data_IF_073631424284
#
_entry.id   IF_073631424284
#
_cell.length_a   1.000
_cell.length_b   1.000
_cell.length_c   1.000
_cell.angle_alpha   90.00
_cell.angle_beta   90.00
_cell.angle_gamma   90.00
#
_symmetry.space_group_name_H-M   'P 1'
#
loop_
_entity.id
_entity.type
_entity.pdbx_description
1 polymer ?
#
# COMPACT_ATOMS: atom_id res chain seq x y z
N UNK A 1 75.03 -0.75 0.66
CA UNK A 1 75.16 0.67 0.88
C UNK A 1 73.90 1.11 1.65
N UNK A 2 73.37 1.49 2.27
CA UNK A 2 72.48 2.32 3.00
C UNK A 2 72.33 4.06 3.02
N UNK A 3 71.17 4.82 3.67
CA UNK A 3 70.00 5.13 3.96
C UNK A 3 69.09 5.50 2.92
N UNK A 4 68.07 6.29 3.26
CA UNK A 4 67.46 7.09 3.97
C UNK A 4 65.53 7.06 3.70
N UNK A 5 64.72 6.33 4.39
CA UNK A 5 64.28 6.90 6.03
C UNK A 5 63.47 8.19 6.47
N UNK A 6 62.79 8.02 6.53
CA UNK A 6 62.09 9.74 7.57
C UNK A 6 60.63 9.63 6.91
N UNK A 7 59.30 9.63 7.75
CA UNK A 7 58.88 9.19 8.90
C UNK A 7 59.04 11.32 9.50
N UNK A 8 58.46 12.34 9.98
CA UNK A 8 56.64 11.52 10.48
C UNK A 8 56.08 12.26 10.05
N UNK A 9 54.40 12.37 10.13
CA UNK A 9 53.79 11.17 11.32
C UNK A 9 52.02 11.77 11.76
N UNK A 10 51.11 11.62 11.92
CA UNK A 10 49.80 10.94 12.42
C UNK A 10 48.58 12.59 12.55
N UNK A 11 47.88 12.19 11.31
CA UNK A 11 46.66 12.51 11.95
C UNK A 11 45.30 11.64 11.67
N UNK A 12 44.37 11.57 12.16
CA UNK A 12 43.45 10.55 12.20
C UNK A 12 42.23 10.74 11.34
N UNK A 13 42.56 9.43 10.22
CA UNK A 13 41.07 9.11 9.24
C UNK A 13 41.01 7.86 9.43
N UNK A 14 39.55 7.63 10.02
CA UNK A 14 38.91 6.31 10.04
C UNK A 14 38.62 5.93 8.84
N UNK A 15 39.15 4.78 7.61
CA UNK A 15 38.90 3.85 6.75
C UNK A 15 38.03 2.12 7.27
N UNK A 16 36.86 2.98 7.09
CA UNK A 16 35.56 1.52 7.25
C UNK A 16 35.03 1.89 6.80
N UNK A 17 34.57 1.59 5.48
CA UNK A 17 33.05 1.27 4.48
C UNK A 17 31.81 1.97 5.06
N UNK A 18 31.58 3.01 4.79
CA UNK A 18 29.99 3.76 4.34
C UNK A 18 30.04 3.19 3.16
N UNK A 19 29.27 1.86 2.93
CA UNK A 19 28.52 1.40 1.38
C UNK A 19 27.06 1.76 1.10
N UNK A 20 27.09 2.89 0.23
CA UNK A 20 26.05 3.23 -0.20
C UNK A 20 24.29 3.32 0.11
N UNK A 21 24.22 4.09 0.88
CA UNK A 21 22.88 4.25 0.92
C UNK A 21 22.14 5.67 0.30
N UNK A 22 22.71 6.50 -0.08
CA UNK A 22 22.34 8.05 -0.29
C UNK A 22 22.15 7.67 -1.97
N UNK A 23 22.79 6.97 -2.50
CA UNK A 23 22.80 6.92 -4.21
C UNK A 23 21.44 6.77 -4.77
N UNK A 24 20.70 5.25 -3.88
CA UNK A 24 19.91 5.35 -4.54
C UNK A 24 18.33 6.47 -4.48
N UNK A 25 18.09 6.89 -2.88
CA UNK A 25 17.34 8.12 -2.65
C UNK A 25 17.48 9.11 -4.17
N UNK A 26 19.25 9.45 -3.99
CA UNK A 26 19.71 10.85 -5.09
C UNK A 26 19.17 10.64 -6.89
N UNK A 27 19.35 9.67 -6.81
CA UNK A 27 18.90 9.04 -8.25
C UNK A 27 17.18 9.06 -8.38
N UNK A 28 16.54 8.64 -7.52
CA UNK A 28 15.03 8.49 -7.76
C UNK A 28 14.50 9.37 -7.36
N UNK A 29 14.91 10.72 -6.58
CA UNK A 29 14.20 12.00 -6.57
C UNK A 29 14.64 12.82 -8.06
N UNK A 30 15.94 12.79 -8.42
CA UNK A 30 16.05 13.26 -9.64
C UNK A 30 15.41 12.96 -10.43
N UNK A 31 15.06 11.61 -10.87
CA UNK A 31 14.30 11.25 -12.00
C UNK A 31 12.79 12.03 -12.10
N UNK A 32 12.71 12.22 -10.95
CA UNK A 32 10.90 12.74 -10.76
C UNK A 32 10.93 13.64 -11.20
N UNK A 33 12.09 15.01 -11.15
CA UNK A 33 12.16 16.22 -11.80
C UNK A 33 12.24 16.31 -13.05
N UNK A 34 12.68 15.21 -14.22
CA UNK A 34 12.26 15.45 -15.23
C UNK A 34 11.16 15.71 -15.72
N UNK A 35 10.44 16.22 -16.53
CA UNK A 35 9.18 16.68 -17.04
C UNK A 35 8.52 15.48 -17.81
N UNK A 36 8.97 14.74 -18.04
CA UNK A 36 8.53 13.52 -18.56
C UNK A 36 8.49 12.02 -17.83
N UNK A 37 8.52 12.21 -16.70
CA UNK A 37 9.01 10.84 -15.95
C UNK A 37 7.91 9.99 -15.37
N UNK A 38 7.26 9.32 -16.36
CA UNK A 38 6.04 7.99 -16.29
C UNK A 38 6.91 6.90 -15.74
N UNK A 39 6.48 6.70 -14.35
CA UNK A 39 7.25 5.10 -13.83
C UNK A 39 6.24 3.98 -14.67
N UNK A 40 7.18 2.84 -14.18
CA UNK A 40 5.97 1.24 -15.03
C UNK A 40 5.02 1.28 -13.76
N UNK A 41 4.62 0.76 -14.17
CA UNK A 41 3.12 -0.08 -12.97
C UNK A 41 3.16 -0.36 -11.93
N UNK A 42 4.52 -1.13 -11.99
CA UNK A 42 4.85 -2.27 -10.51
C UNK A 42 5.36 -0.60 -9.60
N UNK A 43 5.92 0.03 -9.85
CA UNK A 43 6.81 1.11 -9.24
C UNK A 43 5.67 2.20 -8.46
N UNK A 44 4.41 2.72 -10.16
CA UNK A 44 3.67 3.43 -9.33
C UNK A 44 2.66 2.80 -8.55
N UNK A 45 2.11 1.59 -7.93
CA UNK A 45 1.81 0.50 -7.18
C UNK A 45 2.52 0.70 -5.94
N UNK A 46 4.04 0.38 -6.01
CA UNK A 46 5.06 0.65 -4.92
C UNK A 46 4.50 1.67 -4.48
N UNK A 47 5.12 3.05 -5.18
CA UNK A 47 5.37 4.15 -4.71
C UNK A 47 3.88 4.45 -3.94
N UNK A 48 2.52 3.78 -4.30
CA UNK A 48 1.34 4.89 -3.13
C UNK A 48 1.07 3.53 -2.33
N UNK A 49 1.64 2.46 -2.54
CA UNK A 49 1.84 1.87 -1.23
C UNK A 49 2.72 2.32 -0.13
N UNK A 50 3.77 2.56 -0.26
CA UNK A 50 4.50 3.24 0.28
C UNK A 50 4.24 4.51 1.08
N UNK A 51 3.44 5.27 0.50
CA UNK A 51 2.97 6.71 0.93
C UNK A 51 1.63 6.18 1.76
N UNK A 52 0.42 4.98 1.36
CA UNK A 52 -0.12 4.35 1.87
C UNK A 52 0.29 4.05 3.87
N UNK A 53 1.40 3.35 3.28
CA UNK A 53 1.82 3.10 4.49
C UNK A 53 2.59 4.18 5.81
N UNK A 54 3.36 5.14 4.97
CA UNK A 54 3.68 6.71 5.48
C UNK A 54 2.63 7.17 6.56
N UNK A 55 1.12 7.60 5.20
CA UNK A 55 0.45 8.30 6.11
C UNK A 55 -0.21 7.21 7.68
N UNK A 56 -0.38 6.37 7.43
CA UNK A 56 -0.82 5.50 8.68
C UNK A 56 0.31 4.94 9.75
N UNK A 57 2.16 5.10 9.34
CA UNK A 57 2.49 5.21 10.55
C UNK A 57 2.71 6.64 11.06
N UNK A 58 1.98 7.72 10.47
CA UNK A 58 2.43 9.07 11.13
C UNK A 58 0.44 9.09 11.94
N UNK A 59 -0.31 8.12 11.20
CA UNK A 59 -1.58 8.29 11.84
C UNK A 59 -1.74 7.39 13.09
N UNK A 60 -0.76 6.56 13.59
CA UNK A 60 -0.54 5.66 14.42
C UNK A 60 -0.05 6.21 15.55
N UNK A 61 0.21 7.54 15.74
CA UNK A 61 1.68 8.30 16.68
C UNK A 61 0.67 8.43 17.80
N UNK A 62 1.36 8.52 18.91
CA UNK A 62 0.60 9.32 20.19
C UNK A 62 2.06 10.27 20.48
N UNK A 63 3.24 9.87 19.78
CA UNK A 63 3.91 11.79 20.20
C UNK A 63 4.85 11.94 18.88
N UNK A 64 5.10 13.21 19.08
CA UNK A 64 5.69 14.04 18.24
C UNK A 64 6.71 13.44 18.14
N UNK A 65 7.70 12.91 18.69
CA UNK A 65 8.70 12.60 18.22
C UNK A 65 8.62 11.17 17.31
N UNK A 66 7.51 10.61 17.46
CA UNK A 66 7.42 9.18 16.54
C UNK A 66 7.34 10.10 14.92
N UNK A 67 7.00 10.98 14.81
CA UNK A 67 6.61 11.70 13.21
C UNK A 67 8.02 12.04 13.28
N UNK A 68 8.45 13.12 14.05
CA UNK A 68 10.09 13.51 13.82
C UNK A 68 10.82 12.53 13.35
N UNK A 69 10.96 10.67 14.62
CA UNK A 69 12.05 10.07 13.87
C UNK A 69 11.53 9.52 12.37
N UNK A 70 10.33 9.13 12.14
CA UNK A 70 9.95 9.09 10.88
C UNK A 70 10.33 9.59 9.53
N UNK A 71 10.01 11.50 9.84
CA UNK A 71 10.38 11.98 8.60
C UNK A 71 12.08 12.42 8.89
N UNK A 72 12.27 12.44 9.92
CA UNK A 72 14.17 12.66 9.92
C UNK A 72 15.33 10.97 9.16
N UNK A 73 14.43 9.87 9.74
CA UNK A 73 15.71 8.93 9.41
C UNK A 73 14.71 7.71 9.49
N UNK A 74 14.17 7.50 8.61
CA UNK A 74 13.31 5.87 7.71
C UNK A 74 14.26 4.67 8.09
N UNK A 75 15.42 5.12 7.69
CA UNK A 75 16.26 4.10 7.75
C UNK A 75 16.78 3.78 9.18
N UNK A 76 16.58 4.31 10.38
CA UNK A 76 16.72 3.93 11.54
C UNK A 76 15.61 3.65 11.97
N UNK A 77 14.12 4.20 11.55
CA UNK A 77 13.38 3.63 12.30
C UNK A 77 12.59 2.26 11.37
N UNK A 78 12.71 2.06 10.14
CA UNK A 78 12.67 0.76 9.65
C UNK A 78 13.70 -0.49 9.06
N UNK A 79 14.95 -0.01 10.47
CA UNK A 79 16.59 -0.29 9.91
C UNK A 79 16.64 -0.69 8.58
N UNK A 80 16.32 0.05 7.51
CA UNK A 80 16.46 -0.33 6.36
C UNK A 80 15.66 -1.32 5.97
N UNK A 81 14.64 -2.11 6.33
CA UNK A 81 13.97 -3.42 6.11
C UNK A 81 13.28 -3.38 5.26
N UNK A 82 12.48 -1.57 4.63
CA UNK A 82 11.61 -1.05 3.81
C UNK A 82 11.92 -1.41 2.10
N UNK A 83 12.93 -0.81 2.13
CA UNK A 83 13.57 -0.76 0.86
C UNK A 83 13.61 -2.84 0.42
N UNK A 84 14.36 -3.82 0.73
CA UNK A 84 14.99 -5.03 0.65
C UNK A 84 13.06 -5.21 0.71
N UNK A 85 12.31 -5.28 0.81
CA UNK A 85 10.85 -5.88 1.10
C UNK A 85 9.67 -4.93 -0.36
N UNK A 86 10.75 -4.18 -0.72
CA UNK A 86 9.91 -3.44 -2.13
C UNK A 86 9.04 -2.40 -1.57
N UNK A 87 9.10 -1.49 -0.91
CA UNK A 87 8.74 -0.40 -0.11
C UNK A 87 9.56 0.97 -0.61
N UNK A 88 9.36 2.30 -1.26
CA UNK A 88 10.47 3.42 -0.86
C UNK A 88 10.05 3.88 0.40
N UNK A 89 11.29 4.12 1.20
CA UNK A 89 11.69 4.66 3.03
C UNK A 89 11.77 6.21 2.54
N UNK A 90 11.41 6.99 1.34
CA UNK A 90 11.57 8.08 0.95
C UNK A 90 9.62 8.80 0.83
N UNK A 91 8.86 7.35 -0.04
CA UNK A 91 7.35 8.14 0.45
C UNK A 91 6.68 7.57 1.67
N UNK A 92 7.67 6.65 2.63
CA UNK A 92 6.74 6.34 4.00
C UNK A 92 7.77 7.74 4.54
N UNK A 93 8.54 8.64 3.88
CA UNK A 93 8.71 9.65 5.14
C UNK A 93 7.99 11.07 4.58
N UNK A 94 7.39 10.61 3.79
CA UNK A 94 6.82 12.21 2.82
C UNK A 94 5.76 12.41 3.88
N UNK A 95 4.62 11.86 4.11
CA UNK A 95 3.79 12.26 4.74
C UNK A 95 3.65 12.87 6.18
N UNK A 96 4.69 11.99 6.62
CA UNK A 96 5.39 12.32 8.36
C UNK A 96 6.38 13.67 8.34
N UNK A 97 7.03 14.19 7.12
CA UNK A 97 7.41 15.15 6.94
C UNK A 97 6.73 16.83 6.57
N UNK A 98 5.58 16.56 5.87
CA UNK A 98 4.54 17.40 4.90
C UNK A 98 3.56 17.80 6.49
N UNK A 99 3.55 17.21 7.10
CA UNK A 99 2.32 16.84 8.51
C UNK A 99 3.46 18.12 9.59
N UNK A 100 4.72 17.98 9.46
CA UNK A 100 5.57 18.10 10.75
C UNK A 100 5.01 17.88 11.65
N UNK A 101 6.63 17.72 13.08
CA UNK A 101 6.71 17.41 14.32
C UNK A 101 5.87 18.46 15.05
N UNK A 102 5.24 19.70 14.97
CA UNK A 102 4.92 20.48 16.13
C UNK A 102 3.65 20.24 16.35
N UNK A 103 2.99 19.13 16.27
CA UNK A 103 1.64 18.76 17.15
C UNK A 103 1.76 17.34 16.44
N UNK A 104 0.36 16.55 16.89
CA UNK A 104 0.23 14.95 16.56
C UNK A 104 -0.70 15.71 15.14
N UNK A 105 -0.89 14.50 14.32
CA UNK A 105 -1.33 14.31 13.23
C UNK A 105 -2.62 14.74 13.46
N UNK A 106 -3.79 15.54 12.54
CA UNK A 106 -5.07 15.58 12.68
C UNK A 106 -6.06 14.27 11.85
N UNK A 107 -6.79 13.18 12.41
CA UNK A 107 -6.99 12.46 11.89
C UNK A 107 -7.93 12.43 10.84
N UNK A 108 -8.21 13.62 10.37
CA UNK A 108 -9.09 13.72 8.48
C UNK A 108 -8.27 14.03 7.93
N UNK A 109 -7.22 14.63 7.98
CA UNK A 109 -5.81 14.97 7.16
C UNK A 109 -4.84 13.12 6.85
N UNK A 110 -4.54 12.29 7.93
CA UNK A 110 -4.51 11.33 7.32
C UNK A 110 -5.61 10.49 6.98
N UNK A 111 -6.67 10.68 7.35
CA UNK A 111 -7.78 9.24 6.37
C UNK A 111 -7.82 10.37 5.64
N UNK A 112 -7.78 11.59 5.11
CA UNK A 112 -7.81 11.56 3.69
C UNK A 112 -6.73 11.48 2.31
N UNK A 113 -5.11 11.52 2.98
CA UNK A 113 -3.89 10.78 2.31
C UNK A 113 -4.32 9.59 2.41
N UNK A 114 -4.61 8.80 3.39
CA UNK A 114 -4.78 7.24 3.24
C UNK A 114 -5.29 6.81 2.18
N UNK A 115 -6.96 7.95 1.78
CA UNK A 115 -7.95 7.53 0.36
C UNK A 115 -7.37 7.79 -0.48
N UNK A 116 -6.37 9.25 -0.74
CA UNK A 116 -5.95 8.98 -2.20
C UNK A 116 -4.90 7.95 -2.71
N UNK A 117 -3.69 7.78 -1.27
CA UNK A 117 -2.96 6.68 -1.61
C UNK A 117 -3.73 5.17 -2.20
N UNK A 118 -4.27 4.66 -1.27
CA UNK A 118 -5.17 3.48 -1.64
C UNK A 118 -5.88 3.77 -2.74
N UNK A 119 -6.74 4.73 -3.27
CA UNK A 119 -7.19 5.01 -4.78
C UNK A 119 -6.27 4.68 -5.59
N UNK A 120 -5.45 5.39 -5.66
CA UNK A 120 -4.08 5.18 -6.95
C UNK A 120 -3.68 4.20 -7.10
N UNK A 121 -3.49 3.11 -5.59
CA UNK A 121 -3.53 2.14 -6.08
C UNK A 121 -3.50 1.00 -7.28
N UNK A 122 -5.29 1.51 -6.03
CA UNK A 122 -6.37 0.69 -7.24
C UNK A 122 -6.29 0.78 -8.78
N UNK A 123 -6.32 2.69 -8.65
CA UNK A 123 -6.41 2.80 -10.37
C UNK A 123 -5.26 2.41 -10.99
N UNK A 124 -4.33 2.08 -10.52
CA UNK A 124 -2.53 1.59 -11.10
C UNK A 124 -3.39 0.33 -11.71
N UNK A 125 -3.47 -0.50 -10.73
CA UNK A 125 -4.06 -1.79 -10.60
C UNK A 125 -5.73 -2.15 -11.71
N UNK A 126 -6.26 -0.98 -11.75
CA UNK A 126 -7.36 -1.37 -12.50
C UNK A 126 -6.55 -1.29 -14.19
N UNK A 127 -6.24 -0.33 -14.56
CA UNK A 127 -5.36 0.21 -15.86
C UNK A 127 -4.92 -0.42 -16.24
N UNK A 128 -4.20 -1.61 -15.66
CA UNK A 128 -3.32 -2.47 -16.02
C UNK A 128 -3.86 -3.85 -15.75
N UNK A 129 -4.86 -4.22 -15.19
CA UNK A 129 -5.46 -5.67 -14.97
C UNK A 129 -5.64 -6.57 -16.02
N UNK A 130 -6.20 -5.64 -17.49
CA UNK A 130 -6.58 -6.10 -18.33
C UNK A 130 -5.88 -6.02 -19.81
N UNK A 131 -5.94 -6.86 -21.21
CA UNK A 131 -5.14 -7.24 -21.44
C UNK A 131 -5.38 -5.93 -22.87
N UNK A 132 -3.71 -5.09 -23.26
CA UNK A 132 -3.94 -3.75 -24.05
C UNK A 132 -5.01 -3.71 -25.05
N UNK A 133 -4.76 -4.74 -25.76
CA UNK A 133 -5.64 -4.84 -26.79
C UNK A 133 -7.61 -4.36 -26.89
N UNK A 134 -7.65 -4.85 -25.72
CA UNK A 134 -9.33 -4.48 -25.11
C UNK A 134 -9.42 -3.24 -24.70
N UNK A 135 -8.32 -2.53 -23.71
CA UNK A 135 -8.52 -1.68 -22.71
C UNK A 135 -9.65 -0.53 -22.65
N UNK A 136 -9.96 -0.14 -23.46
CA UNK A 136 -10.65 1.11 -23.87
C UNK A 136 -12.56 0.59 -24.12
N UNK A 137 -12.33 -1.14 -24.34
CA UNK A 137 -13.85 -1.17 -24.26
C UNK A 137 -14.03 -2.36 -22.59
N UNK A 138 -12.60 -2.73 -21.98
CA UNK A 138 -12.90 -2.76 -21.38
C UNK A 138 -13.49 -1.95 -19.88
N UNK A 139 -12.13 -0.82 -19.65
CA UNK A 139 -12.29 0.32 -18.83
C UNK A 139 -13.47 1.04 -19.27
N UNK A 140 -14.19 0.92 -20.03
CA UNK A 140 -15.74 1.39 -20.71
C UNK A 140 -17.01 0.57 -19.99
N UNK A 141 -16.66 -0.80 -19.64
CA UNK A 141 -17.10 -1.66 -19.12
C UNK A 141 -17.22 -1.52 -17.52
N UNK A 142 -15.88 -1.15 -17.23
CA UNK A 142 -15.63 -1.03 -15.61
C UNK A 142 -16.40 0.61 -15.35
N UNK A 143 -15.95 1.54 -16.29
CA UNK A 143 -16.73 2.59 -15.76
C UNK A 143 -18.01 2.62 -15.71
N UNK A 144 -18.76 1.77 -16.87
CA UNK A 144 -20.37 1.93 -16.33
C UNK A 144 -20.66 0.74 -15.51
N UNK A 145 -20.42 -0.05 -15.14
CA UNK A 145 -20.79 -0.88 -14.40
C UNK A 145 -20.47 -1.10 -12.52
N UNK A 146 -19.52 -0.61 -12.49
CA UNK A 146 -19.09 0.02 -11.17
C UNK A 146 -20.13 0.73 -10.48
N UNK A 147 -20.59 0.52 -9.33
CA UNK A 147 -21.45 1.58 -8.56
C UNK A 147 -20.53 2.29 -7.56
N UNK A 148 -20.23 3.46 -7.60
CA UNK A 148 -19.44 4.40 -6.89
C UNK A 148 -19.45 4.28 -5.25
N UNK A 149 -20.66 4.24 -4.66
CA UNK A 149 -21.41 3.94 -3.36
C UNK A 149 -20.65 2.62 -2.55
N UNK A 150 -20.31 2.19 -3.46
CA UNK A 150 -19.94 0.72 -3.07
C UNK A 150 -18.29 0.47 -3.12
N UNK A 151 -17.62 1.94 -3.70
CA UNK A 151 -16.49 1.89 -3.42
C UNK A 151 -15.76 2.66 -2.36
N UNK A 152 -17.01 3.55 -2.50
CA UNK A 152 -16.03 4.56 -0.47
C UNK A 152 -16.30 3.27 0.55
N UNK A 153 -16.78 2.54 0.93
CA UNK A 153 -16.31 1.71 2.25
C UNK A 153 -14.93 0.62 2.33
N UNK A 154 -14.29 0.88 1.18
CA UNK A 154 -13.66 0.34 0.96
C UNK A 154 -11.74 1.58 0.49
N UNK A 155 -12.37 2.41 1.08
CA UNK A 155 -11.66 3.53 1.18
C UNK A 155 -11.16 4.36 -0.56
N UNK A 156 -11.93 3.93 -1.03
CA UNK A 156 -11.42 4.71 -2.47
C UNK A 156 -12.26 6.32 -2.58
N UNK A 157 -11.83 7.15 -3.18
CA UNK A 157 -12.67 8.26 -3.81
C UNK A 157 -12.98 8.11 -4.92
N UNK A 158 -14.61 7.61 -4.53
CA UNK A 158 -15.01 7.57 -6.13
C UNK A 158 -15.15 8.38 -7.14
N UNK A 159 -15.05 9.40 -6.90
CA UNK A 159 -14.85 10.67 -7.88
C UNK A 159 -13.86 10.58 -8.78
N UNK A 160 -12.57 10.80 -8.18
CA UNK A 160 -11.42 10.71 -8.39
C UNK A 160 -11.13 9.61 -9.62
N UNK A 161 -11.72 8.30 -9.08
CA UNK A 161 -11.68 6.67 -9.53
C UNK A 161 -12.58 6.67 -10.68
N UNK A 162 -14.10 7.11 -10.65
CA UNK A 162 -14.50 7.07 -11.69
C UNK A 162 -13.95 8.07 -12.58
N UNK A 163 -13.42 9.10 -12.60
CA UNK A 163 -12.92 10.07 -13.68
C UNK A 163 -11.66 9.25 -14.44
N UNK A 164 -11.03 8.97 -13.33
CA UNK A 164 -9.81 8.41 -14.47
C UNK A 164 -10.04 7.25 -15.46
N UNK A 165 -10.85 6.36 -14.90
CA UNK A 165 -11.51 4.73 -15.53
C UNK A 165 -12.32 5.48 -16.53
N UNK A 166 -12.94 6.34 -16.01
CA UNK A 166 -13.79 6.46 -17.63
C UNK A 166 -12.97 7.59 -18.28
N UNK A 167 -12.61 8.22 -17.86
CA UNK A 167 -11.16 8.99 -18.74
C UNK A 167 -10.41 7.74 -19.97
N UNK A 168 -9.96 7.13 -19.15
CA UNK A 168 -9.01 6.03 -20.07
C UNK A 168 -9.85 5.45 -20.87
N UNK A 169 -11.33 5.06 -20.34
CA UNK A 169 -12.33 4.29 -21.47
C UNK A 169 -12.53 5.18 -22.45
N UNK A 170 -12.58 6.81 -22.91
CA UNK A 170 -13.04 7.48 -23.34
C UNK A 170 -14.86 7.37 -22.55
N UNK A 171 -15.26 6.87 -21.89
CA UNK A 171 -16.94 7.24 -21.66
C UNK A 171 -16.90 8.18 -20.94
N UNK A 172 -18.20 8.36 -20.51
CA UNK A 172 -18.66 9.62 -19.64
C UNK A 172 -18.89 8.98 -18.13
N UNK A 173 -18.57 9.47 -17.18
CA UNK A 173 -18.97 9.28 -15.85
C UNK A 173 -20.35 9.07 -15.48
N UNK A 174 -20.79 8.36 -15.12
CA UNK A 174 -22.32 7.84 -15.12
C UNK A 174 -22.80 8.86 -13.92
N UNK A 175 -23.78 9.36 -14.30
CA UNK A 175 -24.97 9.76 -12.83
C UNK A 175 -24.79 9.22 -12.19
N UNK A 176 -24.68 9.48 -10.36
CA UNK A 176 -25.36 8.08 -9.71
C UNK A 176 -26.94 8.04 -10.11
N UNK A 177 -26.58 6.76 -9.67
CA UNK A 177 -28.45 5.93 -9.78
C UNK A 177 -29.34 6.25 -8.97
N UNK A 178 -30.39 6.54 -9.49
CA UNK A 178 -31.47 6.98 -8.80
C UNK A 178 -32.52 5.97 -7.76
N UNK A 179 -31.68 4.49 -7.94
CA UNK A 179 -31.84 3.72 -6.54
C UNK A 179 -31.16 3.18 -6.02
N UNK A 180 -30.96 3.18 -4.64
CA UNK A 180 -29.93 3.08 -3.66
C UNK A 180 -29.26 1.37 -4.08
N UNK A 181 -28.66 1.85 -4.22
CA UNK A 181 -26.95 0.33 -4.26
C UNK A 181 -27.17 -0.13 -3.60
N UNK A 182 -27.26 -1.86 -3.38
CA UNK A 182 -27.38 -2.35 -2.52
C UNK A 182 -25.78 -2.26 -1.68
N UNK A 183 -26.13 -2.12 -0.11
CA UNK A 183 -24.96 -2.46 1.03
C UNK A 183 -24.46 -3.56 0.80
N UNK A 184 -23.02 -3.24 1.04
CA UNK A 184 -21.70 -4.64 1.27
C UNK A 184 -22.28 -4.79 2.60
N UNK A 185 -22.36 -6.19 2.71
CA UNK A 185 -22.60 -6.86 4.14
C UNK A 185 -21.42 -6.32 5.28
N UNK A 186 -21.82 -6.65 6.64
CA UNK A 186 -21.21 -5.90 7.19
C UNK A 186 -19.66 -7.17 7.59
N UNK A 187 -19.98 -8.41 7.50
CA UNK A 187 -18.81 -9.40 7.28
C UNK A 187 -18.06 -8.97 6.08
N UNK A 188 -18.54 -8.66 4.69
CA UNK A 188 -17.42 -7.92 3.77
C UNK A 188 -16.66 -6.78 4.71
N UNK A 189 -17.06 -6.12 5.04
CA UNK A 189 -16.93 -4.92 5.11
C UNK A 189 -15.31 -4.93 6.73
N UNK A 190 -15.76 -6.09 7.16
CA UNK A 190 -15.05 -7.22 8.25
C UNK A 190 -13.93 -7.17 7.74
N UNK A 191 -14.13 -8.66 6.54
CA UNK A 191 -12.94 -9.23 6.14
C UNK A 191 -12.05 -8.35 5.54
N UNK A 192 -12.26 -7.21 4.66
CA UNK A 192 -11.95 -6.15 4.07
C UNK A 192 -10.69 -5.13 5.30
N UNK A 193 -11.98 -5.07 6.24
CA UNK A 193 -10.67 -4.38 7.89
C UNK A 193 -9.68 -5.26 8.21
N UNK A 194 -9.94 -6.20 8.53
CA UNK A 194 -8.97 -7.38 8.33
C UNK A 194 -7.71 -7.39 7.69
N UNK A 195 -8.18 -7.35 6.45
CA UNK A 195 -7.12 -7.40 4.83
C UNK A 195 -6.19 -6.09 5.36
N UNK A 196 -6.85 -4.93 5.18
CA UNK A 196 -5.87 -3.90 5.53
C UNK A 196 -5.25 -3.58 6.60
N UNK A 197 -5.40 -4.08 7.45
CA UNK A 197 -4.99 -4.40 8.72
C UNK A 197 -3.91 -5.22 9.17
N UNK A 198 -4.10 -6.62 8.45
CA UNK A 198 -2.63 -7.48 8.15
C UNK A 198 -1.56 -7.08 7.30
N UNK A 199 -1.95 -6.37 6.29
CA UNK A 199 -1.04 -5.69 5.40
C UNK A 199 0.01 -4.19 6.29
N UNK A 200 -0.85 -3.34 6.74
CA UNK A 200 0.08 -2.67 8.22
C UNK A 200 0.95 -3.01 8.60
N UNK A 201 0.22 -4.04 9.16
CA UNK A 201 0.57 -4.87 10.81
C UNK A 201 1.99 -6.20 10.42
N UNK A 202 1.84 -6.37 8.85
CA UNK A 202 3.10 -6.83 8.26
C UNK A 202 4.38 -6.30 7.94
N UNK A 203 4.00 -4.68 6.99
CA UNK A 203 5.24 -3.76 6.98
C UNK A 203 5.48 -3.06 7.93
N UNK A 204 4.77 -2.89 9.20
CA UNK A 204 5.53 -2.74 10.36
C UNK A 204 6.44 -3.59 11.38
N UNK A 205 5.42 -4.71 11.45
CA UNK A 205 7.01 -5.65 11.72
C UNK A 205 8.20 -5.85 11.26
N UNK A 206 7.95 -5.90 9.70
CA UNK A 206 9.95 -5.37 9.40
C UNK A 206 10.40 -4.03 10.03
N UNK A 207 9.74 -3.54 10.73
CA UNK A 207 10.82 -2.28 10.93
C UNK A 207 11.49 -2.86 12.51
N UNK A 208 11.29 -4.25 12.79
CA UNK A 208 12.29 -5.03 14.05
C UNK A 208 13.36 -5.74 13.25
N UNK A 209 14.71 -5.41 13.74
CA UNK A 209 16.05 -6.50 13.62
C UNK A 209 16.31 -6.89 14.08
N UNK A 210 15.67 -6.83 15.78
CA UNK A 210 16.06 -7.80 16.37
C UNK A 210 14.82 -8.35 17.49
N UNK A 211 14.76 -9.97 18.27
CA UNK A 211 13.69 -10.02 18.77
C UNK A 211 13.25 -9.77 19.45
N UNK A 212 14.15 -8.80 20.52
CA UNK A 212 13.71 -8.33 21.67
C UNK A 212 12.90 -6.67 21.16
N UNK A 213 13.21 -6.60 19.72
CA UNK A 213 12.39 -4.98 19.37
C UNK A 213 10.86 -5.77 18.42
N UNK A 214 10.99 -6.69 17.99
CA UNK A 214 9.52 -7.63 17.60
C UNK A 214 9.12 -7.71 18.82
N UNK A 215 9.33 -8.09 20.07
CA UNK A 215 8.92 -7.95 21.56
C UNK A 215 8.42 -7.10 21.90
N UNK A 216 8.81 -6.13 21.75
CA UNK A 216 8.59 -4.56 22.02
C UNK A 216 7.83 -3.67 21.33
N UNK A 217 7.78 -4.36 19.84
CA UNK A 217 6.51 -3.93 19.03
C UNK A 217 5.52 -4.31 19.12
N UNK A 218 5.04 -5.89 19.77
CA UNK A 218 4.33 -6.47 19.91
C UNK A 218 3.63 -5.49 21.71
N UNK A 219 4.48 -5.50 22.73
CA UNK A 219 4.65 -5.01 23.87
C UNK A 219 3.50 -3.41 23.66
N UNK A 220 4.31 -2.95 22.57
CA UNK A 220 3.83 -1.53 22.21
C UNK A 220 2.36 -1.07 21.65
N UNK A 221 2.17 -1.91 20.94
CA UNK A 221 0.50 -2.19 20.22
C UNK A 221 -0.86 -1.50 20.71
N UNK A 222 -0.88 -2.33 21.48
CA UNK A 222 -1.99 -1.95 22.33
C UNK A 222 -2.78 -0.34 22.62
N UNK A 223 -1.34 0.32 22.71
CA UNK A 223 -0.88 2.01 23.08
C UNK A 223 -1.60 2.54 21.49
N UNK A 224 -1.34 2.28 20.67
CA UNK A 224 -1.88 2.88 19.35
C UNK A 224 -3.33 2.25 19.07
N UNK A 225 -4.01 1.51 19.88
CA UNK A 225 -5.27 1.04 18.92
C UNK A 225 -6.63 1.67 19.12
N UNK A 226 -6.26 2.72 19.74
CA UNK A 226 -7.21 4.34 19.41
C UNK A 226 -7.08 4.95 18.10
N UNK A 227 -5.80 5.04 17.94
CA UNK A 227 -5.03 6.06 16.67
C UNK A 227 -5.49 5.13 15.53
N UNK A 228 -5.53 3.58 15.45
CA UNK A 228 -5.49 2.80 14.36
C UNK A 228 -6.66 2.58 14.39
N UNK A 229 -7.95 2.54 15.14
CA UNK A 229 -9.09 2.45 14.99
C UNK A 229 -9.59 3.96 14.79
N UNK A 230 -9.03 5.07 14.31
CA UNK A 230 -9.34 6.07 13.85
C UNK A 230 -9.16 6.27 12.66
N UNK A 231 -8.13 5.07 11.72
CA UNK A 231 -7.84 4.76 10.79
C UNK A 231 -8.30 4.28 10.04
N UNK A 232 -9.51 3.73 10.57
CA UNK A 232 -10.13 2.24 10.29
C UNK A 232 -9.72 1.46 9.95
N UNK A 233 -8.08 0.99 10.67
CA UNK A 233 -7.63 -0.26 10.88
C UNK A 233 -8.15 -1.54 12.72
N UNK A 234 -7.78 -2.40 12.27
CA UNK A 234 -8.32 -3.18 13.22
C UNK A 234 -7.03 -3.14 14.11
N UNK A 235 -7.28 -2.52 15.78
CA UNK A 235 -6.11 -2.62 16.44
C UNK A 235 -5.81 -4.30 16.59
N UNK A 236 -7.15 -5.08 17.03
CA UNK A 236 -6.91 -6.35 17.33
C UNK A 236 -6.18 -7.24 16.59
N UNK A 237 -6.44 -7.36 15.27
CA UNK A 237 -5.54 -7.82 14.00
C UNK A 237 -3.84 -7.17 14.25
N UNK A 238 -3.96 -6.14 13.65
CA UNK A 238 -2.44 -5.79 14.37
C UNK A 238 -2.00 -5.87 15.21
N UNK A 239 -2.31 -6.10 16.68
CA UNK A 239 -1.82 -6.65 17.56
C UNK A 239 -1.47 -8.29 17.64
N UNK A 240 -2.04 -8.84 17.25
CA UNK A 240 -2.12 -10.27 17.07
C UNK A 240 -1.29 -10.66 15.88
N UNK A 241 -0.52 -10.05 14.95
CA UNK A 241 0.15 -9.96 13.86
C UNK A 241 1.43 -9.98 14.61
N UNK A 242 1.57 -8.55 14.77
CA UNK A 242 2.92 -7.65 15.71
C UNK A 242 2.98 -8.65 16.81
N UNK A 243 2.18 -9.21 17.78
CA UNK A 243 2.86 -10.48 18.86
C UNK A 243 2.56 -11.94 18.58
N UNK A 244 2.50 -12.46 17.67
CA UNK A 244 3.08 -13.85 16.21
C UNK A 244 4.31 -13.49 15.65
N UNK A 245 5.07 -12.51 15.60
CA UNK A 245 6.47 -12.22 15.24
C UNK A 245 7.15 -12.38 16.56
N UNK A 246 8.06 -13.33 16.22
CA UNK A 246 8.90 -13.60 17.76
C UNK A 246 10.60 -13.72 17.27
N UNK A 247 10.47 -12.98 16.03
CA UNK A 247 12.44 -12.89 15.56
C UNK A 247 11.92 -11.51 14.07
N UNK A 248 12.71 -11.11 13.95
CA UNK A 248 13.03 -10.13 12.12
C UNK A 248 12.42 -11.15 11.19
N UNK A 249 10.89 -10.78 10.48
CA UNK A 249 10.95 -11.09 9.34
C UNK A 249 12.08 -11.56 8.09
N UNK A 250 12.14 -12.37 7.73
CA UNK A 250 12.93 -12.19 6.30
C UNK A 250 11.85 -11.08 5.30
N UNK A 251 13.13 -11.13 4.20
CA UNK A 251 12.23 -9.92 3.51
C UNK A 251 11.35 -11.08 2.28
N UNK A 252 10.98 -12.36 2.20
CA UNK A 252 10.58 -13.08 1.61
C UNK A 252 9.19 -13.21 2.30
N UNK A 253 9.57 -13.29 3.69
CA UNK A 253 8.20 -13.56 4.50
C UNK A 253 7.08 -12.48 4.36
N UNK A 254 7.76 -11.62 4.54
CA UNK A 254 7.04 -9.99 4.79
C UNK A 254 6.54 -9.65 3.18
N UNK A 255 7.64 -9.44 2.06
CA UNK A 255 6.79 -9.65 0.65
C UNK A 255 6.08 -10.59 0.44
N UNK A 256 5.88 -11.97 0.97
CA UNK A 256 5.04 -12.95 0.87
C UNK A 256 3.59 -13.13 1.21
N UNK A 257 3.23 -12.36 2.40
CA UNK A 257 2.62 -11.66 3.65
C UNK A 257 1.59 -10.38 2.50
N UNK A 258 2.52 -9.41 2.36
CA UNK A 258 2.41 -8.03 1.78
C UNK A 258 1.65 -8.50 0.61
N UNK A 259 2.11 -9.21 -0.37
CA UNK A 259 1.87 -9.45 -1.62
C UNK A 259 0.41 -10.17 -2.01
N UNK A 260 0.32 -11.35 -0.69
CA UNK A 260 -1.17 -12.03 -0.49
C UNK A 260 -2.45 -11.15 0.27
N UNK A 261 -2.25 -10.55 1.15
CA UNK A 261 -3.08 -9.38 1.48
C UNK A 261 -3.25 -8.43 0.58
N UNK A 262 -2.69 -7.70 0.15
CA UNK A 262 -2.85 -6.62 -1.02
C UNK A 262 -3.32 -7.49 -1.96
N UNK A 263 -3.57 -8.60 -2.79
CA UNK A 263 -4.04 -9.62 -3.60
C UNK A 263 -5.03 -9.75 -3.39
N UNK A 264 -5.74 -10.03 -1.94
CA UNK A 264 -6.71 -10.35 -1.61
C UNK A 264 -7.69 -9.04 -1.27
N UNK A 265 -7.45 -7.84 -1.00
CA UNK A 265 -7.63 -6.53 -1.15
C UNK A 265 -8.38 -5.75 -2.17
N UNK A 266 -7.63 -6.02 -3.36
CA UNK A 266 -7.72 -6.13 -4.51
C UNK A 266 -9.41 -6.58 -5.07
N UNK A 267 -9.49 -8.17 -4.86
CA UNK A 267 -10.03 -9.06 -5.15
C UNK A 267 -11.76 -8.71 -4.59
N UNK A 268 -11.41 -8.26 -3.21
CA UNK A 268 -12.45 -7.78 -2.16
C UNK A 268 -12.91 -6.49 -2.99
N UNK A 269 -12.43 -5.87 -3.36
CA UNK A 269 -12.82 -4.37 -3.82
C UNK A 269 -13.48 -4.74 -5.23
N UNK A 270 -12.69 -5.66 -5.83
CA UNK A 270 -13.45 -5.24 -7.44
C UNK A 270 -14.60 -6.26 -7.49
N UNK A 271 -14.31 -7.07 -6.77
CA UNK A 271 -15.57 -8.13 -6.97
C UNK A 271 -17.02 -7.21 -5.70
N UNK A 272 -16.73 -6.72 -4.62
CA UNK A 272 -17.56 -5.48 -3.97
C UNK A 272 -17.85 -4.08 -5.08
N UNK A 273 -17.41 -3.60 -6.12
CA UNK A 273 -17.48 -2.51 -6.61
C UNK A 273 -18.69 -2.59 -7.57
N UNK A 274 -19.60 -3.96 -7.58
CA UNK A 274 -20.68 -3.73 -8.77
C UNK A 274 -22.07 -5.18 -8.03
N UNK A 275 -23.48 -4.57 -8.21
CA UNK A 275 -23.89 -6.19 -8.21
C UNK A 275 -24.66 -6.42 -9.71
N UNK A 276 -23.88 -5.91 -10.74
CA UNK A 276 -24.67 -6.18 -12.08
C UNK A 276 -24.32 -7.77 -12.24
N UNK A 277 -25.98 -8.10 -13.15
CA UNK A 277 -25.70 -9.67 -13.35
C UNK A 277 -24.64 -9.95 -14.22
N UNK A 278 -23.64 -11.30 -14.31
CA UNK A 278 -22.58 -11.62 -14.49
C UNK A 278 -21.35 -11.06 -14.51
N UNK A 279 -21.25 -10.01 -13.58
CA UNK A 279 -20.04 -8.82 -12.73
C UNK A 279 -18.73 -10.17 -13.04
N UNK A 280 -18.64 -10.73 -12.08
CA UNK A 280 -17.58 -11.57 -11.82
C UNK A 280 -17.60 -12.57 -13.07
N UNK A 281 -18.30 -13.19 -13.92
CA UNK A 281 -17.90 -13.95 -15.30
C UNK A 281 -17.57 -13.08 -15.89
N UNK A 282 -18.04 -11.61 -16.48
CA UNK A 282 -17.10 -10.98 -17.14
C UNK A 282 -15.73 -10.46 -16.64
N UNK A 283 -15.56 -10.15 -15.13
CA UNK A 283 -14.38 -10.04 -14.83
C UNK A 283 -13.18 -11.31 -15.05
N UNK A 284 -13.87 -12.57 -15.09
CA UNK A 284 -13.36 -13.81 -15.24
C UNK A 284 -12.70 -14.05 -16.25
N UNK A 285 -13.05 -13.34 -17.71
CA UNK A 285 -12.94 -13.44 -19.13
C UNK A 285 -12.01 -12.39 -19.34
N UNK A 286 -11.94 -11.57 -18.90
CA UNK A 286 -11.24 -10.13 -19.30
C UNK A 286 -9.90 -9.50 -18.61
N UNK A 287 -10.15 -10.21 -17.22
CA UNK A 287 -9.19 -9.93 -16.45
C UNK A 287 -7.55 -10.84 -17.23
N UNK A 288 -6.30 -10.12 -17.10
CA UNK A 288 -5.23 -11.37 -17.98
C UNK A 288 -3.99 -11.38 -17.02
N UNK A 289 -3.68 -12.77 -16.71
CA UNK A 289 -2.25 -12.88 -15.50
C UNK A 289 -1.36 -12.03 -15.73
N UNK A 290 -1.05 -12.07 -16.88
CA UNK A 290 0.45 -11.60 -17.02
C UNK A 290 0.57 -9.89 -16.48
N UNK A 291 -0.70 -9.34 -17.09
CA UNK A 291 -1.01 -7.70 -16.56
C UNK A 291 -1.44 -7.50 -14.96
N UNK A 292 -2.09 -8.53 -14.43
CA UNK A 292 -2.28 -8.88 -12.96
C UNK A 292 -0.83 -8.58 -12.13
N UNK A 293 -0.06 -9.56 -12.79
CA UNK A 293 1.17 -9.97 -11.87
C UNK A 293 2.40 -8.81 -12.09
N UNK A 294 2.09 -7.65 -13.18
CA UNK A 294 2.54 -6.49 -13.31
C UNK A 294 2.43 -5.57 -12.23
N UNK A 295 1.46 -5.36 -11.41
CA UNK A 295 0.51 -4.61 -10.34
C UNK A 295 0.67 -5.10 -9.08
N UNK A 296 1.73 -5.79 -8.74
CA UNK A 296 2.40 -6.40 -7.53
C UNK A 296 0.99 -7.33 -6.96
N UNK A 297 -0.01 -7.97 -8.06
CA UNK A 297 -1.12 -9.08 -7.79
C UNK A 297 -0.52 -10.11 -7.92
N UNK A 298 -0.76 -11.22 -7.09
CA UNK A 298 -0.76 -12.00 -7.80
C UNK A 298 -1.71 -13.35 -8.53
N UNK A 299 -1.80 -12.85 -10.20
CA UNK A 299 -2.74 -13.26 -11.08
C UNK A 299 -3.45 -13.96 -11.21
N UNK A 300 -2.46 -15.52 -10.80
CA UNK A 300 -3.05 -16.95 -10.38
C UNK A 300 -4.22 -16.92 -9.61
N UNK A 301 -4.17 -16.30 -7.82
CA UNK A 301 -4.87 -16.46 -7.13
C UNK A 301 -6.23 -15.28 -7.46
N UNK A 302 -6.07 -13.93 -8.11
CA UNK A 302 -6.76 -13.21 -8.49
C UNK A 302 -7.94 -14.04 -9.38
N UNK A 303 -7.45 -15.20 -10.43
CA UNK A 303 -8.03 -15.52 -11.34
C UNK A 303 -8.76 -17.11 -10.64
N UNK A 304 -7.85 -17.31 -9.91
CA UNK A 304 -9.15 -18.40 -9.44
C UNK A 304 -10.61 -18.36 -8.74
N UNK A 305 -10.02 -16.91 -7.51
CA UNK A 305 -10.63 -16.34 -6.62
C UNK A 305 -12.21 -15.47 -7.98
N UNK A 306 -11.91 -15.23 -8.76
CA UNK A 306 -12.87 -14.78 -9.13
C UNK A 306 -13.68 -15.31 -10.72
N UNK A 307 -12.96 -16.55 -10.86
CA UNK A 307 -13.39 -17.63 -11.97
C UNK A 307 -14.03 -18.79 -11.10
N UNK A 308 -13.70 -18.95 -9.99
CA UNK A 308 -14.70 -20.09 -9.05
C UNK A 308 -16.13 -19.47 -9.32
N UNK A 309 -16.93 -20.95 -9.30
CA UNK A 309 -18.35 -21.08 -9.64
C UNK A 309 -18.75 -20.27 -8.59
N UNK A 310 -20.07 -19.40 -8.63
CA UNK A 310 -20.94 -18.50 -8.22
C UNK A 310 -21.72 -18.57 -6.98
N UNK A 311 -21.40 -20.17 -6.11
CA UNK A 311 -21.85 -20.82 -5.09
C UNK A 311 -21.37 -19.79 -3.89
N UNK A 312 -22.47 -18.56 -3.62
CA UNK A 312 -22.08 -18.28 -2.01
C UNK A 312 -21.24 -17.03 -1.90
N UNK A 313 -20.67 -16.64 -2.75
CA UNK A 313 -19.86 -15.38 -3.13
C UNK A 313 -20.76 -14.37 -2.16
N UNK A 314 -19.86 -13.19 -1.57
CA UNK A 314 -19.97 -12.81 -0.70
C UNK A 314 -19.59 -11.38 -1.60
N UNK A 315 -21.27 -10.96 -1.74
CA UNK A 315 -20.65 -9.68 -3.16
C UNK A 315 -21.90 -9.25 -3.82
N UNK A 316 -22.76 -10.63 -4.26
CA UNK A 316 -23.94 -10.38 -4.30
C UNK A 316 -24.73 -9.63 -3.42
N UNK A 317 -25.71 -9.22 -3.61
CA UNK A 317 -26.60 -8.77 -2.32
C UNK A 317 -27.42 -9.84 -2.62
N UNK A 318 -28.11 -9.66 -1.13
CA UNK A 318 -29.41 -10.78 -0.68
C UNK A 318 -30.87 -10.70 -1.17
#
# INVERSE_FOLDING_TARGET
MAPVLRVFGVAAAYLTSLATAETYASAELSARQGPDFTPPQLLQVVFNASELFGWQLAGRAIKTQEIAELCNNTQAVGHGKWAPIGLSPLYIAEPSCELGSARLPDPQVIHNGAVVSNTNIFITQILNAFNQSNMIDDLTYICKNIKGNRLTPFGINTGHFLEVICGAGRARVPSPPNNTPCQLSQAQLSDFKTTISDIFAYELATSSATADQAVDLCKSAPRYAQRLSAQGLDAGVVQKVLCSVKQPLSNNEASAAISKYSTSAFIQTIVGASDVPGWTSWLCKNLDLAHLNAVALNGTVVLQQICAPDAGRPGRCA
#
